data_IF_314671348001
#
_entry.id   IF_314671348001
#
_cell.length_a   1.000
_cell.length_b   1.000
_cell.length_c   1.000
_cell.angle_alpha   90.00
_cell.angle_beta   90.00
_cell.angle_gamma   90.00
#
_symmetry.space_group_name_H-M   'P 1'
#
loop_
_entity.id
_entity.type
_entity.pdbx_description
1 polymer ?
#
# COMPACT_ATOMS: atom_id res chain seq x y z
N UNK A 1 6.07 26.72 -36.61
CA UNK A 1 5.31 25.59 -36.40
C UNK A 1 6.55 24.83 -35.65
N UNK A 2 6.52 24.98 -33.96
CA UNK A 2 7.16 24.39 -33.19
C UNK A 2 6.51 23.11 -33.06
N UNK A 3 7.58 21.83 -33.84
CA UNK A 3 7.44 20.39 -32.86
C UNK A 3 7.29 20.50 -31.53
N UNK A 4 6.29 19.94 -31.11
CA UNK A 4 6.19 19.51 -29.70
C UNK A 4 7.24 18.51 -29.47
N UNK A 5 8.09 18.13 -29.50
CA UNK A 5 9.15 17.03 -29.32
C UNK A 5 7.99 16.17 -28.27
N UNK A 6 7.62 15.28 -27.90
CA UNK A 6 7.01 14.32 -26.98
C UNK A 6 8.50 13.64 -26.70
N UNK A 7 8.71 14.68 -25.28
CA UNK A 7 10.21 14.12 -24.63
C UNK A 7 9.21 12.61 -24.14
N UNK A 8 9.52 11.10 -24.06
CA UNK A 8 9.27 10.44 -23.36
C UNK A 8 9.51 10.45 -21.47
N UNK A 9 7.92 10.24 -21.20
CA UNK A 9 7.70 10.54 -19.69
C UNK A 9 9.31 10.15 -19.02
N UNK A 10 10.02 11.31 -18.41
CA UNK A 10 11.25 10.86 -18.15
C UNK A 10 10.68 10.24 -16.51
N UNK A 11 11.57 9.21 -16.44
CA UNK A 11 11.27 8.40 -14.98
C UNK A 11 12.33 8.89 -13.84
N UNK A 12 11.99 9.36 -13.09
CA UNK A 12 12.71 9.85 -11.90
C UNK A 12 12.92 8.73 -11.51
N UNK A 13 14.56 8.61 -11.34
CA UNK A 13 15.31 7.53 -10.56
C UNK A 13 14.93 7.18 -9.38
N UNK A 14 14.95 7.90 -8.52
CA UNK A 14 14.97 8.18 -6.93
C UNK A 14 12.81 7.67 -6.52
N UNK A 15 11.97 8.37 -7.16
CA UNK A 15 10.78 7.71 -6.99
C UNK A 15 10.50 5.90 -7.34
N UNK A 16 10.96 5.61 -8.20
CA UNK A 16 11.75 4.30 -8.64
C UNK A 16 12.08 3.15 -7.27
N UNK A 17 13.47 4.28 -6.91
CA UNK A 17 13.51 3.56 -5.87
C UNK A 17 12.92 3.41 -4.79
N UNK A 18 12.33 4.84 -4.36
CA UNK A 18 11.26 5.03 -3.32
C UNK A 18 10.26 3.38 -3.33
N UNK A 19 9.89 3.41 -4.50
CA UNK A 19 8.77 2.03 -4.96
C UNK A 19 9.62 0.65 -4.11
N UNK A 20 11.02 0.26 -4.42
CA UNK A 20 11.05 -0.68 -4.55
C UNK A 20 11.80 -0.78 -2.95
N UNK A 21 11.77 -0.03 -2.13
CA UNK A 21 12.43 0.40 -0.67
C UNK A 21 10.82 -0.19 -0.01
N UNK A 22 9.73 0.85 -0.12
CA UNK A 22 8.38 0.72 0.19
C UNK A 22 7.60 -0.72 -0.51
N UNK A 23 8.08 -1.46 -0.89
CA UNK A 23 7.31 -2.89 -1.18
C UNK A 23 8.25 -3.87 -0.37
N UNK A 24 9.72 -4.19 -0.15
CA UNK A 24 10.62 -4.12 0.73
C UNK A 24 9.77 -4.44 2.13
N UNK A 25 9.51 -3.05 2.31
CA UNK A 25 9.11 -2.60 4.09
C UNK A 25 7.75 -3.39 3.95
N UNK A 26 6.83 -3.21 3.25
CA UNK A 26 5.46 -4.33 2.89
C UNK A 26 5.94 -5.56 3.12
N UNK A 27 6.72 -6.16 2.09
CA UNK A 27 6.97 -7.53 2.52
C UNK A 27 7.51 -8.28 3.92
N UNK A 28 8.37 -6.90 4.71
CA UNK A 28 8.82 -7.39 5.74
C UNK A 28 7.27 -7.35 6.78
N UNK A 29 6.69 -6.25 6.73
CA UNK A 29 5.47 -6.34 7.02
C UNK A 29 4.69 -7.46 7.71
N UNK A 30 3.89 -7.75 6.34
CA UNK A 30 3.38 -8.72 6.06
C UNK A 30 3.85 -10.67 6.35
N UNK A 31 5.33 -10.61 6.33
CA UNK A 31 6.25 -11.63 6.65
C UNK A 31 6.19 -11.51 8.55
N UNK A 32 5.34 -10.95 9.04
CA UNK A 32 5.78 -10.70 10.44
C UNK A 32 6.68 -10.65 11.19
N UNK A 33 7.94 -10.07 10.40
CA UNK A 33 8.74 -10.02 11.35
C UNK A 33 9.22 -9.80 12.54
N UNK A 34 10.10 -10.28 13.17
CA UNK A 34 10.28 -10.17 14.42
C UNK A 34 9.11 -9.90 15.58
N UNK A 35 8.18 -10.72 15.15
CA UNK A 35 7.21 -10.82 16.10
C UNK A 35 6.86 -12.56 17.19
N UNK A 36 7.88 -12.94 16.74
CA UNK A 36 7.97 -14.39 17.30
C UNK A 36 9.72 -14.90 18.16
N UNK A 37 10.18 -13.56 18.38
CA UNK A 37 11.40 -13.53 18.95
C UNK A 37 12.09 -12.42 19.22
N UNK A 38 13.09 -12.13 20.18
CA UNK A 38 13.34 -10.79 20.85
C UNK A 38 12.25 -9.83 21.59
N UNK A 39 11.43 -10.65 22.34
CA UNK A 39 10.54 -10.71 23.34
C UNK A 39 10.73 -9.81 23.99
N UNK A 40 10.41 -8.48 24.61
CA UNK A 40 10.99 -7.95 26.19
C UNK A 40 9.88 -7.86 27.03
N UNK A 41 9.85 -8.39 28.24
CA UNK A 41 8.29 -8.85 28.70
C UNK A 41 7.11 -9.38 27.87
N UNK A 42 7.12 -10.24 27.70
CA UNK A 42 6.40 -11.13 26.25
C UNK A 42 5.97 -9.74 25.20
N UNK A 43 6.56 -9.07 24.94
CA UNK A 43 5.96 -8.16 23.87
C UNK A 43 7.08 -8.07 22.89
N UNK A 44 6.39 -8.25 21.47
CA UNK A 44 7.82 -8.67 20.41
C UNK A 44 7.98 -6.83 19.82
N UNK A 45 8.43 -5.58 20.91
CA UNK A 45 9.11 -4.61 20.25
C UNK A 45 9.86 -3.99 19.25
N UNK A 46 10.81 -5.26 19.26
CA UNK A 46 11.02 -4.71 17.74
C UNK A 46 10.45 -5.25 16.56
N UNK A 47 9.42 -6.26 16.51
CA UNK A 47 8.72 -6.46 15.50
C UNK A 47 7.46 -5.12 15.64
N UNK A 48 6.95 -4.55 16.63
CA UNK A 48 6.11 -3.81 16.58
C UNK A 48 6.97 -2.47 16.12
N UNK A 49 8.08 -2.06 16.08
CA UNK A 49 8.20 -0.76 15.35
C UNK A 49 8.25 -1.12 14.29
N UNK A 50 9.32 -2.41 13.83
CA UNK A 50 9.54 -2.63 12.33
C UNK A 50 7.82 -2.58 11.91
N UNK A 51 6.92 -2.79 12.24
CA UNK A 51 5.23 -2.67 11.26
C UNK A 51 5.85 -1.16 11.25
N UNK A 52 5.55 -0.48 12.55
CA UNK A 52 5.03 0.79 12.12
C UNK A 52 5.58 1.71 11.51
N UNK A 53 7.32 0.99 11.49
CA UNK A 53 8.51 1.51 10.64
C UNK A 53 8.08 1.43 9.42
N UNK A 54 7.18 0.62 8.61
CA UNK A 54 6.72 0.85 7.52
C UNK A 54 5.47 0.89 6.65
N UNK A 55 5.40 1.79 7.74
CA UNK A 55 3.79 2.84 7.38
C UNK A 55 3.68 3.75 6.64
N UNK A 56 5.03 3.98 6.24
CA UNK A 56 5.05 5.28 5.25
C UNK A 56 5.07 4.58 3.55
N UNK A 57 5.01 3.65 3.39
CA UNK A 57 5.37 2.59 2.22
C UNK A 57 4.08 3.03 1.60
N UNK A 58 2.91 2.91 1.66
CA UNK A 58 1.43 3.00 1.23
C UNK A 58 0.99 4.27 0.97
N UNK A 59 1.18 5.46 2.08
CA UNK A 59 1.42 6.82 1.67
C UNK A 59 1.91 7.19 0.37
N UNK A 60 3.13 6.38 0.29
CA UNK A 60 4.09 6.93 -0.72
C UNK A 60 3.51 6.65 -2.24
N UNK A 61 3.05 5.44 -2.06
CA UNK A 61 2.77 4.83 -3.76
C UNK A 61 1.28 5.72 -4.05
N UNK A 62 0.58 6.19 -2.99
CA UNK A 62 -0.77 7.45 -3.25
C UNK A 62 -0.13 8.30 -3.40
N UNK A 63 0.61 9.08 -3.12
CA UNK A 63 1.40 10.49 -3.50
C UNK A 63 1.76 10.42 -4.73
N UNK A 64 2.98 9.23 -5.41
CA UNK A 64 2.57 8.68 -6.31
C UNK A 64 2.02 8.78 -7.52
N UNK A 65 0.97 7.77 -7.10
CA UNK A 65 -0.23 7.26 -8.66
C UNK A 65 -0.94 9.54 -8.64
N UNK A 66 -0.80 9.87 -7.58
CA UNK A 66 -1.13 11.34 -7.41
C UNK A 66 -0.51 11.91 -8.40
N UNK A 67 0.71 12.60 -7.89
CA UNK A 67 1.94 13.14 -8.87
C UNK A 67 1.91 12.64 -10.44
N UNK A 68 1.62 11.21 -10.28
CA UNK A 68 1.85 11.02 -12.16
C UNK A 68 0.47 11.26 -13.02
N UNK A 69 -0.53 10.80 -12.53
CA UNK A 69 -1.85 10.99 -12.95
C UNK A 69 -2.47 12.05 -13.43
N UNK A 70 -1.82 13.24 -12.38
CA UNK A 70 -2.19 14.72 -12.46
C UNK A 70 -2.10 15.15 -13.90
N UNK A 71 -1.47 15.22 -14.91
CA UNK A 71 -1.72 16.02 -16.01
C UNK A 71 -2.43 15.68 -16.74
N UNK A 72 -2.95 14.35 -16.90
CA UNK A 72 -3.77 13.95 -17.29
C UNK A 72 -5.57 14.04 -17.22
N UNK A 73 -5.04 13.93 -15.67
CA UNK A 73 -6.64 14.47 -15.21
C UNK A 73 -7.24 15.27 -15.60
N UNK A 74 -6.16 16.20 -15.10
CA UNK A 74 -6.61 17.85 -15.40
C UNK A 74 -7.15 18.08 -16.84
N UNK A 75 -6.33 17.22 -17.91
CA UNK A 75 -7.11 17.42 -18.99
C UNK A 75 -8.12 16.60 -19.72
N UNK A 76 -8.18 15.71 -18.95
CA UNK A 76 -9.27 14.85 -19.60
C UNK A 76 -9.96 14.04 -18.44
N UNK A 77 -10.55 14.69 -17.00
CA UNK A 77 -10.94 13.90 -15.68
C UNK A 77 -11.27 12.41 -15.98
N UNK A 78 -12.84 12.92 -16.51
CA UNK A 78 -13.68 10.89 -16.60
C UNK A 78 -12.75 10.34 -17.80
N UNK A 79 -12.08 10.43 -19.34
CA UNK A 79 -11.46 9.56 -20.07
C UNK A 79 -10.27 8.99 -19.16
N UNK A 80 -9.42 9.90 -18.28
CA UNK A 80 -8.43 9.77 -17.73
C UNK A 80 -8.39 8.69 -16.25
N UNK A 81 -9.85 9.03 -15.72
CA UNK A 81 -10.07 7.63 -14.41
C UNK A 81 -10.81 6.86 -15.16
N UNK A 82 -11.17 6.34 -16.11
CA UNK A 82 -12.11 5.13 -16.91
C UNK A 82 -10.91 4.69 -17.51
N UNK A 83 -9.58 5.05 -18.05
CA UNK A 83 -8.70 4.52 -18.91
C UNK A 83 -7.26 4.14 -17.61
N UNK A 84 -7.59 4.71 -16.55
CA UNK A 84 -6.64 4.36 -15.07
C UNK A 84 -7.55 3.33 -14.52
N UNK A 85 -8.84 3.05 -14.21
CA UNK A 85 -9.74 2.49 -12.93
C UNK A 85 -9.50 0.75 -13.67
N UNK A 86 -9.81 0.88 -14.42
CA UNK A 86 -10.62 -0.05 -15.39
C UNK A 86 -9.67 -1.46 -15.73
N UNK A 87 -8.42 -1.38 -16.03
CA UNK A 87 -7.84 -2.46 -15.52
C UNK A 87 -6.89 -2.45 -14.30
N UNK A 88 -6.85 -1.74 -13.24
CA UNK A 88 -6.27 -2.16 -11.89
C UNK A 88 -7.62 -2.99 -11.48
N UNK A 89 -8.92 -2.43 -11.61
CA UNK A 89 -10.35 -2.81 -11.30
C UNK A 89 -10.24 -4.51 -11.91
N UNK A 90 -9.34 -4.88 -13.20
CA UNK A 90 -10.03 -6.13 -13.56
C UNK A 90 -8.73 -7.42 -13.26
N UNK A 91 -7.62 -6.30 -12.55
CA UNK A 91 -6.69 -6.95 -11.72
C UNK A 91 -6.75 -7.48 -10.50
N UNK A 92 -7.09 -6.21 -9.74
CA UNK A 92 -7.38 -6.68 -8.44
C UNK A 92 -9.11 -7.62 -8.34
N UNK A 93 -10.13 -7.67 -9.39
CA UNK A 93 -10.73 -8.91 -9.65
C UNK A 93 -10.12 -10.24 -9.76
N UNK A 94 -9.41 -10.52 -10.45
CA UNK A 94 -8.82 -12.13 -10.55
C UNK A 94 -7.77 -11.84 -9.93
N UNK A 95 -6.88 -11.10 -9.06
CA UNK A 95 -6.15 -11.73 -8.14
C UNK A 95 -6.88 -11.98 -6.95
N UNK A 96 -8.29 -11.37 -6.50
CA UNK A 96 -9.33 -12.28 -5.91
C UNK A 96 -9.96 -13.56 -6.08
N UNK A 97 -10.58 -13.42 -6.76
CA UNK A 97 -10.81 -14.80 -7.32
C UNK A 97 -9.43 -15.83 -6.97
N UNK A 98 -8.24 -15.74 -7.26
CA UNK A 98 -7.40 -16.53 -6.94
C UNK A 98 -7.02 -16.45 -5.53
N UNK A 99 -6.70 -15.29 -4.96
CA UNK A 99 -7.07 -15.61 -3.25
C UNK A 99 -7.64 -16.31 -2.40
N UNK A 100 -9.60 -16.32 -3.21
CA UNK A 100 -10.44 -16.83 -2.91
C UNK A 100 -10.36 -18.13 -2.80
N UNK A 101 -9.78 -19.06 -3.72
CA UNK A 101 -9.91 -20.09 -4.15
C UNK A 101 -8.37 -20.98 -3.75
N UNK A 102 -7.63 -20.27 -3.07
CA UNK A 102 -6.38 -20.71 -3.06
C UNK A 102 -6.53 -20.95 -1.10
N UNK A 103 -6.04 -22.51 -1.18
CA UNK A 103 -5.81 -22.50 0.51
C UNK A 103 -4.58 -22.29 1.49
N UNK A 104 -4.89 -21.50 2.09
CA UNK A 104 -3.99 -20.19 3.35
C UNK A 104 -3.55 -21.28 4.16
N UNK A 105 -4.25 -22.70 4.37
CA UNK A 105 -3.44 -23.32 5.83
C UNK A 105 -4.02 -24.67 5.48
N UNK A 106 -2.10 -25.51 4.74
CA UNK A 106 -2.17 -26.74 4.00
C UNK A 106 -2.44 -27.97 4.91
N UNK A 107 -2.08 -27.40 6.54
CA UNK A 107 -1.95 -28.81 7.58
C UNK A 107 -3.60 -28.77 7.96
N UNK A 108 -4.26 -27.67 7.93
CA UNK A 108 -5.93 -27.46 7.86
C UNK A 108 -6.58 -28.71 6.58
N UNK A 109 -5.74 -28.21 5.55
CA UNK A 109 -6.61 -29.25 4.51
C UNK A 109 -6.12 -30.18 4.59
N UNK A 110 -5.34 -31.24 5.24
CA UNK A 110 -4.61 -32.17 5.30
C UNK A 110 -5.82 -33.27 6.51
N UNK A 111 -5.96 -32.09 7.06
CA UNK A 111 -6.86 -32.13 8.92
C UNK A 111 -8.73 -32.19 8.47
N UNK A 112 -9.09 -31.74 7.51
CA UNK A 112 -10.60 -30.87 7.63
C UNK A 112 -10.63 -31.35 5.87
N UNK A 113 -9.97 -31.28 4.86
CA UNK A 113 -10.08 -31.16 3.40
C UNK A 113 -10.13 -29.75 2.91
N UNK A 114 -9.96 -29.34 1.68
CA UNK A 114 -10.04 -28.30 1.06
C UNK A 114 -11.11 -26.93 1.33
N UNK A 115 -12.61 -27.95 1.35
CA UNK A 115 -13.76 -26.80 1.97
C UNK A 115 -13.73 -27.33 3.32
N UNK A 116 -13.36 -27.80 4.66
CA UNK A 116 -13.36 -27.33 5.66
C UNK A 116 -12.35 -26.11 5.95
N UNK A 117 -11.24 -26.10 5.17
CA UNK A 117 -10.00 -25.01 5.80
C UNK A 117 -10.65 -23.59 5.16
N UNK A 118 -11.31 -23.63 3.95
CA UNK A 118 -11.90 -22.29 3.20
C UNK A 118 -13.04 -21.91 3.70
N UNK A 119 -13.98 -22.94 4.35
CA UNK A 119 -15.23 -22.25 5.24
C UNK A 119 -15.25 -21.61 5.73
N UNK A 120 -14.16 -21.20 6.83
CA UNK A 120 -13.72 -20.41 7.64
C UNK A 120 -13.97 -19.26 7.11
N UNK A 121 -12.86 -18.84 6.19
CA UNK A 121 -12.35 -17.75 5.65
C UNK A 121 -13.40 -17.33 5.22
N UNK A 122 -14.15 -17.60 3.96
CA UNK A 122 -15.62 -17.78 3.49
C UNK A 122 -16.63 -16.93 4.40
N UNK A 123 -16.57 -17.49 5.51
CA UNK A 123 -17.50 -17.41 6.01
C UNK A 123 -16.79 -15.69 7.24
N UNK A 124 -15.80 -15.49 7.21
CA UNK A 124 -15.14 -14.54 7.66
C UNK A 124 -15.35 -13.62 6.59
N UNK A 125 -15.34 -13.30 5.52
CA UNK A 125 -16.00 -12.73 4.27
C UNK A 125 -17.52 -12.15 4.22
N UNK A 126 -18.03 -13.08 4.36
CA UNK A 126 -19.30 -13.22 4.09
C UNK A 126 -19.90 -12.36 5.33
N UNK A 127 -19.43 -11.80 6.44
CA UNK A 127 -19.71 -11.39 7.88
C UNK A 127 -19.41 -10.04 8.27
N UNK A 128 -18.29 -9.49 7.11
CA UNK A 128 -17.82 -8.37 6.56
C UNK A 128 -18.36 -7.65 5.46
N UNK A 129 -19.37 -7.74 4.51
CA UNK A 129 -18.94 -7.94 3.60
C UNK A 129 -18.87 -6.55 2.21
N UNK A 130 -19.40 -5.03 3.26
CA UNK A 130 -18.35 -3.94 2.88
C UNK A 130 -16.86 -4.07 2.96
N UNK A 131 -16.22 -4.60 3.79
CA UNK A 131 -14.80 -4.82 3.89
C UNK A 131 -14.53 -5.34 2.59
N UNK A 132 -14.99 -6.94 2.61
CA UNK A 132 -14.77 -8.10 1.52
C UNK A 132 -15.17 -7.40 0.16
N UNK A 133 -15.82 -6.55 0.26
CA UNK A 133 -16.09 -5.99 -1.67
C UNK A 133 -14.63 -5.07 -1.83
N UNK A 134 -13.95 -4.15 -0.49
CA UNK A 134 -13.60 -3.10 -0.44
C UNK A 134 -11.71 -3.75 -0.59
N UNK A 135 -11.72 -4.52 0.10
CA UNK A 135 -10.23 -5.63 0.25
C UNK A 135 -10.15 -6.66 -1.01
N UNK A 136 -11.06 -7.63 -1.50
CA UNK A 136 -10.95 -7.91 -2.46
C UNK A 136 -10.95 -9.94 -1.53
N UNK A 137 -10.33 -10.78 -1.99
CA UNK A 137 -10.26 -11.98 -1.93
C UNK A 137 -9.02 -12.63 -0.73
N UNK A 138 -8.09 -11.19 -0.58
CA UNK A 138 -7.22 -10.82 0.50
C UNK A 138 -7.13 -9.50 0.76
N UNK A 139 -6.62 -9.05 2.25
CA UNK A 139 -6.55 -7.97 2.96
C UNK A 139 -5.62 -6.99 1.83
N UNK A 140 -4.41 -7.47 1.40
CA UNK A 140 -3.51 -6.50 0.64
C UNK A 140 -3.85 -5.77 -0.02
N UNK A 141 -4.71 -6.26 -0.77
CA UNK A 141 -5.37 -6.24 -2.54
C UNK A 141 -6.33 -4.41 -2.21
N UNK A 142 -6.92 -4.19 -1.16
CA UNK A 142 -7.27 -3.30 -0.45
C UNK A 142 -6.92 -1.39 -1.17
N UNK A 143 -5.31 -1.63 -1.48
CA UNK A 143 -5.28 -0.39 -1.88
C UNK A 143 -5.33 0.01 -3.18
N UNK A 144 -5.85 -0.65 -4.31
CA UNK A 144 -6.56 -1.10 -5.19
C UNK A 144 -7.88 0.11 -5.37
N UNK A 145 -8.94 -0.57 -4.64
CA UNK A 145 -9.92 0.15 -4.83
C UNK A 145 -9.87 1.31 -3.93
N UNK A 146 -9.45 1.79 -2.49
CA UNK A 146 -9.05 2.97 -1.97
C UNK A 146 -8.19 3.64 -2.97
N UNK A 147 -7.10 3.16 -4.09
CA UNK A 147 -6.56 4.42 -5.16
C UNK A 147 -8.01 4.66 -5.84
N UNK A 148 -8.39 3.93 -6.34
CA UNK A 148 -10.01 4.03 -7.43
C UNK A 148 -10.31 5.09 -6.65
N UNK A 149 -11.17 5.08 -5.82
CA UNK A 149 -11.90 6.08 -4.92
C UNK A 149 -11.38 7.51 -4.73
N UNK A 150 -10.02 7.12 -4.98
CA UNK A 150 -9.72 8.71 -4.64
C UNK A 150 -9.27 9.67 -5.96
N UNK A 151 -9.30 8.40 -6.57
CA UNK A 151 -8.58 9.18 -8.42
C UNK A 151 -10.49 10.10 -8.91
N UNK A 152 -11.32 9.28 -8.18
CA UNK A 152 -12.79 9.30 -8.63
C UNK A 152 -13.15 10.62 -8.24
N UNK A 153 -13.00 10.95 -6.91
CA UNK A 153 -12.98 12.03 -6.25
C UNK A 153 -12.55 13.35 -6.86
N UNK A 154 -11.27 12.90 -7.02
CA UNK A 154 -10.48 13.80 -8.01
C UNK A 154 -11.17 14.30 -8.85
N UNK A 155 -11.07 13.03 -9.95
CA UNK A 155 -11.84 13.04 -11.33
C UNK A 155 -13.06 14.40 -11.00
N UNK A 156 -14.03 13.98 -10.46
CA UNK A 156 -15.37 14.48 -10.37
C UNK A 156 -14.76 16.43 -9.56
N UNK A 157 -14.24 16.35 -8.99
CA UNK A 157 -14.14 17.23 -8.46
C UNK A 157 -13.42 18.71 -9.29
N UNK A 158 -12.52 18.18 -10.45
CA UNK A 158 -11.53 19.05 -10.98
C UNK A 158 -12.52 19.21 -12.84
N UNK A 159 -13.58 18.24 -13.00
CA UNK A 159 -14.73 17.81 -13.96
C UNK A 159 -15.76 19.44 -13.79
N UNK A 160 -15.86 19.14 -11.87
CA UNK A 160 -16.88 20.27 -11.62
C UNK A 160 -16.35 21.86 -11.64
N UNK A 161 -15.13 22.17 -11.77
CA UNK A 161 -14.23 23.07 -12.11
C UNK A 161 -13.99 23.72 -10.76
N UNK A 162 -14.26 22.67 -9.15
CA UNK A 162 -13.99 23.08 -7.70
C UNK A 162 -12.35 22.72 -7.39
N UNK A 163 -11.66 22.90 -8.17
CA UNK A 163 -10.38 22.76 -7.78
C UNK A 163 -10.05 23.33 -6.38
N UNK A 164 -10.37 24.09 -5.51
CA UNK A 164 -10.36 24.63 -4.35
C UNK A 164 -10.79 23.70 -3.36
N UNK A 165 -11.65 22.91 -3.81
CA UNK A 165 -11.66 22.09 -2.90
C UNK A 165 -11.47 20.50 -2.80
N UNK A 166 -11.09 20.60 -4.10
CA UNK A 166 -9.29 19.14 -3.38
C UNK A 166 -8.86 19.02 -1.95
N UNK A 167 -8.09 19.99 -1.88
CA UNK A 167 -7.61 20.01 -0.46
C UNK A 167 -8.17 19.78 0.85
N UNK A 168 -9.01 20.68 0.73
CA UNK A 168 -10.19 20.21 2.05
C UNK A 168 -11.20 19.70 2.21
N UNK A 169 -11.76 18.87 0.61
CA UNK A 169 -12.65 17.86 0.98
C UNK A 169 -11.26 16.08 1.40
N UNK A 170 -10.03 16.00 0.97
CA UNK A 170 -9.29 15.71 1.06
C UNK A 170 -8.85 15.15 2.85
N UNK A 171 -8.94 16.19 3.03
CA UNK A 171 -8.40 16.60 4.53
C UNK A 171 -9.60 16.02 5.58
N UNK A 172 -10.46 16.52 5.22
CA UNK A 172 -11.72 16.41 6.24
C UNK A 172 -12.04 14.57 6.27
N UNK A 173 -11.94 13.85 5.02
CA UNK A 173 -11.81 12.71 4.82
C UNK A 173 -10.85 12.01 5.46
N UNK A 174 -9.61 12.20 5.51
CA UNK A 174 -8.28 11.66 6.34
C UNK A 174 -8.71 11.76 7.71
N UNK A 175 -8.77 13.00 7.98
CA UNK A 175 -9.62 13.40 9.51
C UNK A 175 -10.38 12.76 10.18
N UNK A 176 -11.51 12.68 9.28
CA UNK A 176 -12.62 10.97 9.50
C UNK A 176 -12.07 10.01 9.41
N UNK A 177 -11.25 9.47 8.62
CA UNK A 177 -10.48 8.17 8.58
C UNK A 177 -9.54 8.10 9.91
N UNK A 178 -8.79 9.11 10.30
CA UNK A 178 -7.94 9.09 11.55
C UNK A 178 -8.86 8.87 13.10
N UNK A 179 -9.72 9.57 12.93
CA UNK A 179 -10.64 9.47 14.02
C UNK A 179 -11.63 8.05 14.15
N UNK A 180 -12.59 7.35 13.15
CA UNK A 180 -13.39 6.85 13.55
C UNK A 180 -12.36 5.13 13.31
N UNK A 181 -10.53 5.32 12.84
CA UNK A 181 -10.06 4.37 12.50
C UNK A 181 -9.24 4.37 13.60
N UNK A 182 -8.02 5.09 13.88
CA UNK A 182 -7.00 4.29 15.29
C UNK A 182 -6.96 4.93 16.42
N UNK A 183 -8.23 6.27 16.11
CA UNK A 183 -8.44 6.64 17.59
C UNK A 183 -10.04 6.29 17.99
N UNK A 184 -10.53 5.38 17.29
CA UNK A 184 -12.21 5.09 17.60
C UNK A 184 -12.57 5.01 18.75
N UNK A 185 -11.25 4.24 19.56
CA UNK A 185 -11.59 4.21 20.88
C UNK A 185 -11.61 5.48 21.82
N UNK A 186 -11.55 6.76 21.44
CA UNK A 186 -11.10 7.68 21.99
C UNK A 186 -12.54 9.08 21.52
N UNK A 187 -13.05 8.60 20.49
CA UNK A 187 -14.00 9.46 19.59
C UNK A 187 -15.04 8.60 19.27
N UNK A 188 -15.41 6.96 19.86
CA UNK A 188 -16.29 6.40 19.62
C UNK A 188 -16.70 6.78 18.43
N UNK A 189 -16.40 7.53 17.30
CA UNK A 189 -16.87 7.23 15.69
C UNK A 189 -17.11 5.68 14.82
N UNK A 190 -17.99 5.71 14.64
CA UNK A 190 -17.85 4.55 13.88
C UNK A 190 -17.55 4.87 12.46
N UNK A 191 -17.11 3.66 11.58
CA UNK A 191 -16.92 3.75 10.67
C UNK A 191 -17.41 2.28 9.78
N UNK A 192 -18.39 2.65 8.33
CA UNK A 192 -19.00 1.45 8.03
C UNK A 192 -18.27 -0.01 7.06
N UNK A 193 -16.89 0.29 6.81
CA UNK A 193 -15.54 -0.79 7.18
C UNK A 193 -14.54 0.03 7.48
N UNK A 194 -13.21 -0.56 7.52
CA UNK A 194 -11.82 -0.35 7.90
C UNK A 194 -11.75 1.44 6.94
N UNK A 195 -11.09 1.91 7.37
CA UNK A 195 -11.07 3.15 7.06
C UNK A 195 -10.11 3.84 6.09
N UNK A 196 -8.96 2.47 5.92
CA UNK A 196 -7.91 2.57 4.86
C UNK A 196 -8.48 1.98 4.08
N UNK A 197 -9.28 1.02 3.25
CA UNK A 197 -10.04 0.52 2.18
C UNK A 197 -10.65 1.14 1.51
N UNK A 198 -11.07 2.37 1.83
CA UNK A 198 -11.64 3.25 1.02
C UNK A 198 -11.22 4.73 0.69
N UNK A 199 -11.86 5.83 0.67
CA UNK A 199 -11.35 7.45 0.75
C UNK A 199 -10.69 7.94 1.69
N UNK A 200 -11.35 7.56 2.66
CA UNK A 200 -10.30 7.97 3.99
C UNK A 200 -8.59 8.66 4.09
N UNK A 201 -8.27 7.41 3.85
CA UNK A 201 -6.77 7.31 3.93
C UNK A 201 -5.98 8.00 2.29
N UNK A 202 -6.88 7.67 1.29
CA UNK A 202 -5.77 7.25 0.18
C UNK A 202 -6.18 8.53 -1.04
N UNK A 203 -7.28 9.80 -0.33
CA UNK A 203 -7.84 10.69 -1.31
C UNK A 203 -6.95 11.98 -1.08
N UNK A 204 -6.42 11.87 0.83
CA UNK A 204 -5.04 12.95 0.74
C UNK A 204 -3.60 12.82 0.14
N UNK A 205 -3.07 11.34 0.04
CA UNK A 205 -2.35 11.24 -0.31
C UNK A 205 -2.00 11.09 -1.79
N UNK A 206 -3.18 10.52 -2.59
CA UNK A 206 -2.88 10.86 -3.87
C UNK A 206 -3.36 12.22 -4.37
N UNK A 207 -4.38 13.40 -3.71
CA UNK A 207 -4.20 14.74 -3.57
C UNK A 207 -3.10 15.54 -3.38
N UNK A 208 -2.56 15.18 -2.44
CA UNK A 208 -1.33 15.70 -2.26
C UNK A 208 -0.37 15.70 -3.38
N UNK A 209 -0.25 14.39 -3.63
CA UNK A 209 0.65 14.50 -4.71
C UNK A 209 -0.17 14.78 -6.31
N UNK A 210 -0.84 15.25 -6.36
CA UNK A 210 -1.65 15.79 -7.68
C UNK A 210 -1.38 17.34 -6.97
N UNK A 211 -1.47 17.56 -6.10
CA UNK A 211 -0.79 18.80 -6.49
C UNK A 211 -0.17 19.20 -5.92
N UNK A 212 1.42 18.58 -5.83
CA UNK A 212 2.93 18.72 -5.45
C UNK A 212 3.04 18.55 -7.14
N UNK A 213 2.39 18.14 -8.17
CA UNK A 213 2.73 18.15 -9.56
C UNK A 213 1.57 19.25 -10.00
N UNK A 214 0.71 19.55 -9.87
CA UNK A 214 -0.27 20.95 -10.43
C UNK A 214 0.61 22.31 -9.96
N UNK A 215 1.25 22.45 -8.73
CA UNK A 215 1.84 23.83 -8.67
C UNK A 215 3.54 23.63 -8.64
N UNK A 216 4.16 22.23 -9.05
CA UNK A 216 5.33 22.36 -9.02
C UNK A 216 6.42 22.81 -7.84
N UNK A 217 5.29 22.43 -6.66
CA UNK A 217 5.85 22.37 -4.99
C UNK A 217 7.64 22.04 -5.64
N UNK A 218 8.22 22.12 -5.22
CA UNK A 218 9.87 22.49 -4.94
C UNK A 218 10.37 22.55 -3.15
N UNK A 219 10.81 21.74 -2.22
CA UNK A 219 11.10 21.71 -1.22
C UNK A 219 13.03 20.81 -1.10
N UNK A 220 13.75 21.49 -0.63
CA UNK A 220 15.16 21.13 -0.98
C UNK A 220 15.06 20.27 0.17
N UNK A 221 16.23 19.40 0.06
CA UNK A 221 16.49 17.61 0.78
C UNK A 221 16.40 18.00 2.16
N UNK A 222 17.22 18.92 2.48
CA UNK A 222 17.35 19.39 3.86
C UNK A 222 15.66 19.34 4.52
N UNK A 223 15.03 20.42 3.63
CA UNK A 223 13.52 20.85 4.45
C UNK A 223 12.95 19.28 4.53
N UNK A 224 13.16 18.50 2.95
CA UNK A 224 12.06 17.50 2.58
C UNK A 224 12.74 16.19 4.17
N UNK A 225 13.76 16.21 4.57
CA UNK A 225 13.98 15.47 5.66
C UNK A 225 13.82 15.88 7.07
N UNK A 226 13.49 17.19 6.81
CA UNK A 226 12.81 17.71 8.19
C UNK A 226 11.76 17.42 8.19
N UNK A 227 10.77 17.22 7.59
CA UNK A 227 9.64 17.37 7.24
C UNK A 227 9.33 15.51 7.48
N UNK A 228 9.98 14.79 6.80
CA UNK A 228 10.10 13.19 7.20
C UNK A 228 10.38 12.92 8.50
N UNK A 229 11.01 13.24 9.46
CA UNK A 229 11.42 12.77 10.12
C UNK A 229 10.74 13.95 11.65
N UNK A 230 9.74 14.70 11.32
CA UNK A 230 8.71 15.59 12.05
C UNK A 230 7.95 14.73 12.09
N UNK A 231 7.37 14.17 10.35
CA UNK A 231 6.40 13.18 10.86
C UNK A 231 6.57 11.78 11.16
N UNK A 232 7.12 11.50 11.48
CA UNK A 232 7.95 10.05 12.10
C UNK A 232 7.71 10.52 13.26
N UNK A 233 8.09 11.34 14.06
CA UNK A 233 8.24 11.65 15.21
C UNK A 233 7.04 11.57 15.86
N UNK A 234 5.85 12.19 15.10
CA UNK A 234 4.47 12.30 15.71
C UNK A 234 4.23 11.50 15.28
N UNK A 235 4.20 10.27 14.16
CA UNK A 235 3.69 9.30 14.17
C UNK A 235 3.90 7.98 15.18
N UNK A 236 5.04 7.87 15.37
CA UNK A 236 5.54 7.02 16.59
C UNK A 236 4.98 7.44 18.16
N UNK A 237 5.17 9.08 18.62
CA UNK A 237 4.52 9.53 19.32
C UNK A 237 2.99 9.28 19.72
N UNK A 238 1.96 9.23 18.61
CA UNK A 238 0.63 8.98 18.60
C UNK A 238 0.45 7.46 18.60
N UNK A 239 0.84 6.78 17.95
CA UNK A 239 1.36 5.29 18.19
C UNK A 239 1.73 4.93 19.77
N UNK A 240 2.67 5.59 20.77
CA UNK A 240 2.53 5.10 21.72
C UNK A 240 1.75 5.72 22.92
N UNK A 241 0.98 7.08 22.69
CA UNK A 241 0.22 7.67 23.44
C UNK A 241 -1.16 6.89 23.04
N UNK A 242 -1.40 6.42 21.88
CA UNK A 242 -2.72 5.03 21.99
C UNK A 242 -2.85 4.08 22.33
N UNK A 243 -1.47 4.04 23.00
CA UNK A 243 -1.22 2.49 23.80
C UNK A 243 -2.58 2.73 25.39
N UNK A 244 -2.39 4.30 26.04
CA UNK A 244 -2.73 4.68 27.05
C UNK A 244 -4.41 4.23 26.82
N UNK A 245 -4.87 4.23 26.04
CA UNK A 245 -6.25 3.96 25.47
C UNK A 245 -6.47 2.46 24.56
N UNK A 246 -5.83 1.33 25.27
CA UNK A 246 -6.14 0.06 24.78
C UNK A 246 -6.06 -0.12 23.32
N UNK A 247 -5.03 0.48 22.49
CA UNK A 247 -5.01 0.47 20.92
C UNK A 247 -3.95 -0.19 20.79
N UNK A 248 -3.59 -1.21 20.90
CA UNK A 248 -2.17 -1.51 20.30
C UNK A 248 -1.20 -0.96 19.49
N UNK A 249 0.17 -0.82 20.04
CA UNK A 249 1.04 -0.17 18.86
C UNK A 249 1.38 -0.09 17.57
N UNK A 250 1.38 -1.43 17.25
CA UNK A 250 1.14 -1.95 15.82
C UNK A 250 -0.14 -2.34 15.15
N UNK A 251 -0.72 -1.77 15.60
CA UNK A 251 -2.67 -2.12 15.49
C UNK A 251 -2.80 -0.96 14.70
N UNK A 252 -1.97 0.59 14.21
CA UNK A 252 -2.35 1.78 13.69
C UNK A 252 -2.16 1.44 11.98
N UNK A 253 -3.30 1.59 11.06
CA UNK A 253 -2.64 1.57 9.90
C UNK A 253 -2.27 3.22 9.24
N UNK A 254 -2.51 4.02 9.86
CA UNK A 254 -2.19 5.15 9.39
C UNK A 254 -2.70 6.19 10.93
N UNK A 255 -2.15 6.96 11.27
CA UNK A 255 -2.29 8.27 12.06
C UNK A 255 -1.52 9.78 11.12
N UNK A 256 -1.67 10.93 11.97
CA UNK A 256 -2.02 11.91 11.81
C UNK A 256 -0.37 12.20 11.34
N UNK A 257 0.86 11.99 11.98
CA UNK A 257 1.95 11.87 11.54
C UNK A 257 2.71 11.31 10.28
N UNK A 258 1.34 10.02 9.95
CA UNK A 258 1.75 9.07 8.78
C UNK A 258 1.69 9.83 7.29
N UNK A 259 0.84 10.71 7.85
CA UNK A 259 0.27 11.83 6.15
C UNK A 259 1.98 12.78 5.97
N UNK A 260 2.61 13.38 6.92
CA UNK A 260 3.50 13.97 6.75
C UNK A 260 4.85 13.64 6.87
N UNK A 261 5.07 11.88 7.41
CA UNK A 261 5.92 11.53 7.11
C UNK A 261 6.05 10.93 5.22
N UNK A 262 4.64 10.27 4.89
CA UNK A 262 4.64 9.82 3.40
C UNK A 262 5.22 11.27 2.77
N UNK A 263 4.30 12.26 2.78
CA UNK A 263 4.84 13.52 2.31
C UNK A 263 6.21 13.91 2.46
N UNK A 264 6.53 13.83 3.57
CA UNK A 264 7.96 13.97 3.63
C UNK A 264 9.53 12.99 2.75
N UNK A 265 9.08 11.64 2.86
CA UNK A 265 9.81 10.99 2.25
C UNK A 265 9.45 11.27 0.47
N UNK A 266 8.23 11.50 0.09
CA UNK A 266 8.13 11.60 -1.51
C UNK A 266 8.92 13.10 -2.19
N UNK A 267 8.84 14.01 -0.90
CA UNK A 267 9.38 15.38 -1.33
C UNK A 267 11.23 15.28 -1.18
N UNK A 268 11.42 14.09 -0.54
CA UNK A 268 12.70 14.11 -0.58
C UNK A 268 13.57 13.31 -1.93
N UNK A 269 12.29 11.95 -1.83
CA UNK A 269 12.46 11.48 -3.05
C UNK A 269 12.93 12.72 -4.72
N UNK A 270 11.94 13.55 -4.73
CA UNK A 270 11.49 14.54 -5.61
C UNK A 270 12.74 15.83 -5.75
N UNK A 271 13.33 15.61 -4.40
CA UNK A 271 14.71 16.46 -3.76
C UNK A 271 15.93 15.76 -4.82
N UNK A 272 15.94 14.81 -4.82
CA UNK A 272 17.03 13.82 -5.08
C UNK A 272 17.07 12.89 -6.81
N UNK A 273 16.44 13.41 -7.16
CA UNK A 273 15.83 12.93 -8.47
C UNK A 273 16.79 11.58 -9.50
N UNK A 274 18.11 11.53 -9.07
CA UNK A 274 19.13 11.04 -9.76
C UNK A 274 19.40 9.42 -8.94
N UNK A 275 18.69 9.74 -7.89
CA UNK A 275 19.35 8.66 -6.76
C UNK A 275 18.61 7.82 -7.37
N UNK A 276 19.63 5.97 -6.97
CA UNK A 276 18.75 4.84 -7.23
C UNK A 276 18.69 4.94 -8.97
N UNK A 277 19.33 5.32 -10.16
CA UNK A 277 19.52 5.47 -11.26
C UNK A 277 20.82 3.83 -11.76
N UNK A 278 19.84 2.76 -11.14
CA UNK A 278 20.33 1.56 -11.16
C UNK A 278 19.93 0.99 -12.19
N UNK A 279 20.17 0.00 -12.75
CA UNK A 279 19.29 -1.29 -13.68
C UNK A 279 18.28 -2.25 -12.80
N UNK A 280 19.47 -2.26 -11.84
CA UNK A 280 18.46 -3.71 -10.70
C UNK A 280 17.55 -2.89 -10.42
N UNK A 281 17.16 -1.38 -9.81
CA UNK A 281 16.09 -1.03 -8.99
C UNK A 281 14.98 -0.76 -10.47
N UNK A 282 15.40 -0.04 -11.86
CA UNK A 282 14.22 -0.12 -12.71
C UNK A 282 13.51 -1.64 -13.17
N UNK A 283 14.61 -2.62 -12.73
CA UNK A 283 14.36 -4.11 -13.29
C UNK A 283 12.93 -4.40 -12.48
N UNK A 284 12.93 -3.71 -10.79
CA UNK A 284 12.09 -4.53 -9.49
C UNK A 284 10.81 -3.71 -10.08
N UNK A 285 11.04 -2.53 -10.46
CA UNK A 285 10.23 -1.40 -10.40
C UNK A 285 9.05 -1.39 -11.33
N UNK A 286 9.73 -1.78 -12.69
CA UNK A 286 8.68 -2.56 -13.85
C UNK A 286 8.05 -3.44 -13.59
N UNK A 287 8.02 -4.06 -12.60
CA UNK A 287 7.11 -5.07 -11.96
C UNK A 287 6.70 -5.50 -11.38
N UNK A 288 6.32 -3.77 -10.41
CA UNK A 288 5.87 -3.62 -9.12
C UNK A 288 4.38 -3.95 -9.03
N UNK A 289 3.46 -3.82 -10.19
CA UNK A 289 1.98 -3.99 -9.87
C UNK A 289 2.25 -5.54 -9.65
N UNK A 290 3.02 -6.23 -10.53
CA UNK A 290 2.90 -7.95 -10.44
C UNK A 290 3.66 -8.44 -9.14
N UNK A 291 4.37 -7.76 -8.03
CA UNK A 291 4.95 -7.86 -6.96
C UNK A 291 4.20 -7.74 -6.14
N UNK A 292 3.13 -6.46 -5.87
CA UNK A 292 2.17 -6.13 -5.26
C UNK A 292 1.26 -7.09 -5.36
N UNK A 293 0.68 -7.63 -5.92
CA UNK A 293 -0.80 -8.80 -6.28
C UNK A 293 -0.05 -9.79 -5.94
N UNK A 294 1.06 -10.14 -5.91
CA UNK A 294 1.25 -11.84 -5.16
C UNK A 294 2.17 -12.36 -4.29
N UNK A 295 2.51 -10.58 -3.75
CA UNK A 295 3.68 -11.33 -2.82
C UNK A 295 2.79 -11.62 -1.54
N UNK A 296 1.71 -11.60 -0.86
CA UNK A 296 1.20 -11.93 0.04
C UNK A 296 0.45 -13.46 0.37
N UNK A 297 0.07 -13.89 -1.35
CA UNK A 297 -0.15 -15.56 -1.31
C UNK A 297 1.34 -16.35 -1.73
N UNK A 298 2.23 -15.65 -2.06
CA UNK A 298 3.83 -16.45 -1.75
C UNK A 298 4.04 -15.77 -0.35
N UNK A 299 4.12 -15.22 0.34
CA UNK A 299 4.38 -15.19 1.63
C UNK A 299 3.51 -16.41 2.24
N UNK A 300 2.39 -16.60 2.05
CA UNK A 300 1.49 -17.56 2.91
C UNK A 300 2.09 -19.21 2.55
N UNK A 301 2.00 -19.34 0.98
CA UNK A 301 2.69 -20.41 0.44
C UNK A 301 4.52 -20.70 1.43
N UNK A 302 4.71 -19.82 1.88
CA UNK A 302 6.66 -20.12 2.58
C UNK A 302 6.32 -20.31 4.24
N UNK A 303 5.07 -19.63 4.72
CA UNK A 303 4.67 -19.60 5.70
C UNK A 303 3.93 -20.98 6.20
N UNK A 304 3.78 -21.94 5.41
CA UNK A 304 3.18 -23.29 5.14
C UNK A 304 4.28 -24.15 5.07
N UNK A 305 5.17 -23.91 3.58
CA UNK A 305 6.57 -24.26 4.14
C UNK A 305 7.16 -24.75 5.52
N UNK A 306 7.55 -23.41 5.70
CA UNK A 306 8.32 -23.15 6.88
C UNK A 306 7.37 -24.24 8.15
N UNK A 307 5.79 -23.82 8.11
CA UNK A 307 5.65 -24.49 9.12
C UNK A 307 5.99 -26.42 9.18
N UNK A 308 6.09 -26.58 8.14
CA UNK A 308 5.53 -28.46 7.44
C UNK A 308 7.30 -28.87 7.75
N UNK A 309 8.27 -27.76 7.68
CA UNK A 309 9.47 -28.28 8.16
C UNK A 309 9.93 -28.00 9.63
N UNK A 310 9.52 -27.48 10.17
CA UNK A 310 9.58 -26.92 11.73
C UNK A 310 10.80 -25.92 11.37
N UNK A 311 10.48 -24.70 10.65
CA UNK A 311 11.26 -23.62 10.69
C UNK A 311 10.67 -22.10 11.55
N UNK A 312 11.45 -21.89 12.30
CA UNK A 312 10.86 -20.77 13.24
C UNK A 312 11.34 -19.22 12.92
N UNK A 313 11.10 -18.54 14.12
CA UNK A 313 12.02 -17.56 14.20
C UNK A 313 12.52 -16.70 13.27
N UNK A 314 13.87 -16.18 13.61
CA UNK A 314 14.57 -15.75 12.52
C UNK A 314 14.70 -16.25 11.49
N UNK A 315 15.39 -17.59 11.05
CA UNK A 315 15.18 -18.27 10.08
C UNK A 315 13.94 -18.50 9.11
N UNK A 316 12.94 -18.32 9.98
CA UNK A 316 10.98 -18.76 9.59
C UNK A 316 11.68 -17.19 8.90
N UNK A 317 11.78 -15.89 9.23
CA UNK A 317 11.40 -14.70 8.71
C UNK A 317 12.77 -14.13 7.51
N UNK A 318 13.72 -14.65 7.55
CA UNK A 318 14.81 -14.60 6.80
C UNK A 318 14.00 -15.63 5.49
N UNK A 319 13.51 -16.68 5.16
CA UNK A 319 13.27 -17.31 4.25
C UNK A 319 12.15 -16.35 3.54
N UNK A 320 10.81 -16.21 4.34
CA UNK A 320 9.73 -15.49 4.19
C UNK A 320 10.28 -14.41 2.97
N UNK A 321 10.83 -13.42 4.19
CA UNK A 321 11.14 -12.25 3.62
C UNK A 321 11.74 -12.17 2.11
N UNK A 322 13.28 -12.88 2.04
CA UNK A 322 13.85 -12.89 0.66
C UNK A 322 13.46 -13.89 -0.18
N UNK A 323 12.60 -15.15 0.31
CA UNK A 323 12.24 -16.02 -0.43
C UNK A 323 10.98 -15.24 -1.22
N UNK A 324 9.94 -14.72 -0.49
CA UNK A 324 8.32 -13.97 -0.88
C UNK A 324 9.36 -12.81 -2.34
N UNK A 325 10.28 -11.93 -1.97
CA UNK A 325 11.10 -10.59 -2.92
C UNK A 325 11.17 -11.98 -4.21
N UNK A 326 11.81 -13.09 -4.01
CA UNK A 326 12.90 -13.21 -5.07
C UNK A 326 11.66 -13.98 -5.62
N UNK A 327 10.98 -14.98 -5.42
CA UNK A 327 9.49 -15.78 -6.02
C UNK A 327 8.57 -15.12 -6.16
N UNK A 328 8.61 -13.59 -5.87
CA UNK A 328 7.55 -13.00 -6.38
C UNK A 328 7.54 -12.47 -7.76
N UNK A 329 9.16 -12.17 -7.99
CA UNK A 329 10.05 -11.30 -8.99
C UNK A 329 9.95 -12.36 -9.93
N UNK A 330 10.46 -13.57 -9.81
CA UNK A 330 10.58 -14.73 -10.45
C UNK A 330 8.76 -15.30 -11.50
N UNK A 331 8.00 -14.99 -10.70
CA UNK A 331 6.56 -15.17 -10.93
C UNK A 331 6.08 -14.19 -11.99
N UNK A 332 6.22 -12.69 -11.64
CA UNK A 332 6.00 -11.39 -12.34
C UNK A 332 6.98 -11.86 -14.22
N UNK A 333 8.16 -12.28 -13.89
CA UNK A 333 9.00 -12.81 -14.99
C UNK A 333 8.35 -13.93 -16.11
N UNK A 334 8.12 -14.71 -15.39
CA UNK A 334 7.18 -16.03 -15.83
C UNK A 334 6.33 -15.36 -16.41
N UNK A 335 5.45 -15.26 -15.48
CA UNK A 335 4.50 -14.43 -16.34
C UNK A 335 3.80 -13.57 -17.60
N UNK A 336 5.10 -12.69 -17.55
CA UNK A 336 5.60 -11.80 -18.16
C UNK A 336 5.73 -12.72 -19.77
N UNK A 337 6.17 -13.78 -19.84
CA UNK A 337 6.66 -14.79 -20.97
C UNK A 337 5.38 -15.47 -21.87
N UNK A 338 4.31 -15.56 -20.62
CA UNK A 338 2.73 -16.12 -21.22
C UNK A 338 1.60 -14.76 -21.92
N UNK A 339 0.63 -15.56 -22.72
CA UNK A 339 -0.20 -14.83 -22.91
C UNK A 339 -1.23 -14.21 -21.55
N UNK A 340 -0.71 -14.69 -20.10
CA UNK A 340 -1.55 -13.93 -18.94
C UNK A 340 -1.34 -13.08 -18.55
N UNK A 341 -0.06 -12.19 -19.33
CA UNK A 341 0.19 -11.03 -19.12
C UNK A 341 -0.80 -10.09 -19.03
N UNK A 342 -1.63 -10.06 -19.76
CA UNK A 342 -2.93 -9.41 -20.11
C UNK A 342 -3.95 -9.42 -19.18
N UNK A 343 -3.99 -10.60 -18.32
CA UNK A 343 -4.98 -10.68 -17.53
C UNK A 343 -4.19 -10.54 -15.94
N UNK A 344 -3.40 -11.12 -15.77
CA UNK A 344 -2.70 -11.05 -14.69
C UNK A 344 -1.72 -9.36 -14.35
N UNK A 345 -1.08 -8.89 -15.14
CA UNK A 345 -0.78 -7.57 -14.96
C UNK A 345 -0.75 -6.73 -15.59
N UNK A 346 -1.71 -6.05 -16.09
CA UNK A 346 -2.66 -5.34 -16.65
C UNK A 346 -2.07 -5.33 -18.10
#
# INVERSE_FOLDING_TARGET
MSSVQHTPSQRIASIELGRVIAILAIIGLHGQMALTYWQIDEVPWIGYVLNQTARFAVPLFFLISGYLIQPKLTASPWTTFINYSKPLLKVWLVWSIICLVMPFNLAKVEEFGYLGERQGYWGFLMNTPLNSFLEGGLVHLWFIPALVCAVLIIALIVELKLDKLLLPTAILLYVYGVLAGSYASLTDLSAPFFTRNGPFFSTLMVTLGFLIRQHQWKVSSAKALGLLALGMLIHFAEAAWLTTFDVGFNMNDFLFGTALWGMGVFMWLLANPNMGNYAWVRAISNRMLGIYVSHLLIIIILFNVCGILGITELAKDSIVFFGTFILSFLLVVGIKKTPLRRVLLR
#
